data_IF_734811017602
#
_entry.id   IF_734811017602
#
_cell.length_a   1.000
_cell.length_b   1.000
_cell.length_c   1.000
_cell.angle_alpha   90.00
_cell.angle_beta   90.00
_cell.angle_gamma   90.00
#
_symmetry.space_group_name_H-M   'P 1'
#
loop_
_entity.id
_entity.type
_entity.pdbx_description
1 polymer ?
#
# COMPACT_ATOMS: atom_id res chain seq x y z
N UNK A 1 -6.21 -11.91 9.53
CA UNK A 1 -5.18 -11.82 8.39
C UNK A 1 -4.65 -10.47 8.98
N UNK A 2 -2.84 -10.48 8.92
CA UNK A 2 -2.10 -9.46 9.48
C UNK A 2 -1.54 -8.75 8.69
N UNK A 3 -1.53 -7.51 8.61
CA UNK A 3 -0.96 -6.11 7.56
C UNK A 3 -0.37 -5.39 8.19
N UNK A 4 0.85 -5.36 7.41
CA UNK A 4 1.63 -4.01 8.16
C UNK A 4 1.56 -2.41 7.26
N UNK A 5 1.86 -1.73 8.21
CA UNK A 5 1.49 -0.10 7.75
C UNK A 5 2.40 0.31 6.26
N UNK A 6 3.21 -0.20 6.20
CA UNK A 6 4.27 0.04 4.77
C UNK A 6 3.57 -0.91 3.63
N UNK A 7 2.98 -2.05 4.05
CA UNK A 7 2.60 -2.82 3.11
C UNK A 7 1.13 -1.82 2.42
N UNK A 8 0.38 -0.64 3.15
CA UNK A 8 -0.72 -0.38 2.79
C UNK A 8 -0.45 1.30 2.61
N UNK A 9 1.00 1.27 2.98
CA UNK A 9 1.37 2.75 2.24
C UNK A 9 1.81 2.42 0.62
N UNK A 10 2.62 1.10 0.27
CA UNK A 10 2.92 1.05 -1.29
C UNK A 10 1.51 0.56 -1.70
N UNK A 11 0.32 0.38 -1.34
CA UNK A 11 -1.06 0.17 -2.21
C UNK A 11 -1.47 1.47 -1.92
N UNK A 12 -0.91 2.76 -1.54
CA UNK A 12 -1.68 3.76 -1.58
C UNK A 12 -1.31 4.40 -2.85
N UNK A 13 0.50 4.57 -2.49
CA UNK A 13 1.30 4.96 -3.46
C UNK A 13 0.94 4.30 -4.93
N UNK A 14 0.54 2.93 -5.12
CA UNK A 14 -0.12 2.24 -6.18
C UNK A 14 -0.80 2.83 -6.58
N UNK A 15 -2.05 3.41 -5.76
CA UNK A 15 -3.28 3.54 -6.46
C UNK A 15 -2.99 5.55 -6.71
N UNK A 16 -2.13 6.61 -6.17
CA UNK A 16 -2.12 7.46 -6.79
C UNK A 16 -2.36 8.29 -5.32
N UNK A 17 -2.33 7.93 -4.19
CA UNK A 17 -3.22 8.57 -2.93
C UNK A 17 -1.64 8.98 -2.34
N UNK A 18 -1.91 10.13 -2.51
CA UNK A 18 -0.47 11.19 -1.61
C UNK A 18 -0.46 10.92 -0.41
N UNK A 19 0.61 10.45 0.11
CA UNK A 19 0.82 9.81 1.67
C UNK A 19 1.88 11.41 2.05
N UNK A 20 1.55 11.40 3.30
CA UNK A 20 2.96 12.19 4.12
C UNK A 20 3.95 11.33 4.06
N UNK A 21 4.96 11.93 4.10
CA UNK A 21 6.76 11.54 4.61
C UNK A 21 6.55 9.98 5.08
N UNK A 22 7.04 9.23 4.67
CA UNK A 22 7.76 7.94 5.33
C UNK A 22 8.18 7.77 5.95
N UNK A 23 8.33 7.95 7.76
CA UNK A 23 9.85 8.11 7.84
C UNK A 23 10.46 6.77 8.72
N UNK A 24 10.03 5.44 7.83
CA UNK A 24 11.28 3.97 7.73
C UNK A 24 11.34 4.56 6.42
N UNK A 25 12.51 5.39 6.33
CA UNK A 25 13.49 5.26 5.35
C UNK A 25 13.89 4.10 5.07
N UNK A 26 14.67 3.53 3.77
CA UNK A 26 15.16 2.05 3.53
C UNK A 26 16.54 2.72 3.78
N UNK A 27 17.50 1.89 4.13
CA UNK A 27 19.34 1.95 4.57
C UNK A 27 20.15 2.29 3.50
N UNK A 28 19.45 1.75 2.37
CA UNK A 28 20.41 2.27 1.14
C UNK A 28 19.02 2.38 -0.06
N UNK A 29 19.52 3.13 -1.33
CA UNK A 29 18.44 3.39 -2.42
C UNK A 29 18.24 2.55 -2.90
N UNK A 30 18.73 0.99 -3.03
CA UNK A 30 18.16 0.11 -3.49
C UNK A 30 17.74 -1.13 -2.58
N UNK A 31 17.34 -0.74 -1.63
CA UNK A 31 16.67 -2.00 -0.89
C UNK A 31 15.38 -2.32 -1.57
N UNK A 32 15.21 -3.43 -1.64
CA UNK A 32 13.92 -4.38 -2.01
C UNK A 32 12.85 -4.58 -1.09
N UNK A 33 11.83 -3.37 -1.27
CA UNK A 33 10.61 -3.92 -0.31
C UNK A 33 9.91 -5.09 -0.59
N UNK A 34 9.63 -5.74 0.64
CA UNK A 34 8.83 -7.21 0.59
C UNK A 34 7.57 -6.66 -0.54
N UNK A 35 7.23 -7.32 -1.45
CA UNK A 35 6.39 -8.28 -2.17
C UNK A 35 5.48 -8.50 -0.87
N UNK A 36 4.07 -8.24 -0.79
CA UNK A 36 2.90 -8.81 -0.36
C UNK A 36 2.35 -10.08 -1.14
N UNK A 37 2.16 -10.92 -0.82
CA UNK A 37 1.30 -12.33 -1.41
C UNK A 37 -0.39 -10.97 -1.84
N UNK A 38 -0.28 -12.18 -3.05
CA UNK A 38 -1.63 -11.39 -3.81
C UNK A 38 -2.83 -11.08 -3.21
N UNK A 39 -2.93 -11.64 -2.29
CA UNK A 39 -4.54 -11.85 -1.48
C UNK A 39 -4.37 -10.56 -0.69
N UNK A 40 -3.53 -10.10 0.19
CA UNK A 40 -2.96 -9.05 0.74
C UNK A 40 -3.27 -7.93 -0.07
N UNK A 41 -2.92 -7.93 -1.01
CA UNK A 41 -2.97 -6.57 -2.42
C UNK A 41 -4.48 -6.19 -2.55
N UNK A 42 -5.13 -7.53 -2.79
CA UNK A 42 -7.20 -7.42 -2.62
C UNK A 42 -7.62 -7.27 -1.55
N UNK A 43 -7.14 -7.80 -0.67
CA UNK A 43 -7.87 -7.06 1.14
C UNK A 43 -7.85 -5.44 1.26
N UNK A 44 -6.69 -5.10 0.87
CA UNK A 44 -6.09 -3.99 0.92
C UNK A 44 -6.87 -2.61 0.03
N UNK A 45 -7.19 -3.24 -1.10
CA UNK A 45 -7.41 -2.62 -2.13
C UNK A 45 -9.47 -2.25 -1.91
N UNK A 46 -9.41 -3.53 -1.93
CA UNK A 46 -11.25 -3.81 -1.15
C UNK A 46 -11.63 -3.00 -0.03
N UNK A 47 -10.63 -2.72 0.70
CA UNK A 47 -10.78 -1.98 2.18
C UNK A 47 -10.46 -0.12 1.87
N UNK A 48 -9.46 -0.13 1.05
CA UNK A 48 -9.27 1.46 0.49
C UNK A 48 -10.84 1.74 -0.27
N UNK A 49 -11.28 0.59 -1.32
CA UNK A 49 -12.61 1.13 -1.94
C UNK A 49 -13.90 1.01 -1.06
N UNK A 50 -13.90 0.35 -0.12
CA UNK A 50 -15.01 0.51 0.86
C UNK A 50 -15.06 2.03 1.54
N UNK A 51 -13.73 2.37 2.14
CA UNK A 51 -13.82 3.86 2.73
C UNK A 51 -13.68 4.97 1.72
N UNK A 52 -14.04 4.48 0.07
CA UNK A 52 -14.01 5.85 -0.87
C UNK A 52 -12.96 6.16 -0.77
N UNK A 53 -11.54 5.78 -0.51
CA UNK A 53 -10.29 6.41 -0.93
C UNK A 53 -10.09 6.04 -2.17
N UNK A 54 -10.22 5.20 -2.93
CA UNK A 54 -9.76 4.64 -4.26
C UNK A 54 -10.97 4.26 -5.60
N UNK A 55 -11.25 4.68 -6.46
CA UNK A 55 -12.52 4.20 -7.30
C UNK A 55 -12.72 3.03 -7.82
N UNK A 56 -13.56 2.55 -7.93
CA UNK A 56 -13.22 1.12 -9.33
C UNK A 56 -12.88 1.64 -10.30
N UNK A 57 -11.61 0.91 -10.86
CA UNK A 57 -11.41 0.51 -11.80
C UNK A 57 -12.43 0.47 -12.82
N UNK A 58 -12.83 1.21 -13.92
CA UNK A 58 -13.61 1.28 -15.11
C UNK A 58 -13.01 0.03 -16.20
#
# INVERSE_FOLDING_TARGET
MKVYSLFIAQIKQKNGIIERVNYNKPKSENTKQPKGPPEKERAITEALKFFGMIGDPL
#
